data_IF_087479268677
#
_entry.id   IF_087479268677
#
_cell.length_a   1.000
_cell.length_b   1.000
_cell.length_c   1.000
_cell.angle_alpha   90.00
_cell.angle_beta   90.00
_cell.angle_gamma   90.00
#
_symmetry.space_group_name_H-M   'P 1'
#
loop_
_entity.id
_entity.type
_entity.pdbx_description
1 polymer ?
#
# COMPACT_ATOMS: atom_id res chain seq x y z
N UNK A 1 51.30 1.37 -9.91
CA UNK A 1 51.52 2.82 -9.22
C UNK A 1 50.29 3.93 -9.74
N UNK A 2 50.24 4.52 -8.80
CA UNK A 2 49.02 5.56 -7.99
C UNK A 2 47.67 5.74 -8.55
N UNK A 3 47.25 4.92 -7.48
CA UNK A 3 45.70 5.37 -6.46
C UNK A 3 45.54 7.09 -7.06
N UNK A 4 44.44 7.24 -7.14
CA UNK A 4 44.24 9.02 -7.34
C UNK A 4 43.14 8.85 -6.55
N UNK A 5 43.19 8.88 -5.27
CA UNK A 5 41.66 9.36 -4.35
C UNK A 5 41.63 11.12 -5.00
N UNK A 6 40.26 11.43 -5.17
CA UNK A 6 40.24 12.96 -5.16
C UNK A 6 38.72 13.45 -3.98
N UNK A 7 39.53 13.48 -2.71
CA UNK A 7 39.26 14.50 -1.74
C UNK A 7 37.85 15.47 -2.04
N UNK A 8 36.72 15.20 -1.02
CA UNK A 8 36.01 15.54 -0.14
C UNK A 8 35.76 17.25 -0.78
N UNK A 9 34.88 17.84 -1.25
CA UNK A 9 34.49 18.58 -0.29
C UNK A 9 32.74 19.53 -0.18
N UNK A 10 32.70 19.58 0.75
CA UNK A 10 31.58 19.77 1.46
C UNK A 10 30.42 21.10 0.73
N UNK A 11 29.19 20.70 0.41
CA UNK A 11 28.32 21.65 0.00
C UNK A 11 27.42 22.18 0.60
N UNK A 12 27.70 23.95 1.33
CA UNK A 12 27.21 23.89 2.43
C UNK A 12 25.59 24.62 2.27
N UNK A 13 25.34 23.71 3.65
CA UNK A 13 24.38 24.21 4.48
C UNK A 13 23.85 25.51 4.36
N UNK A 14 22.58 25.97 3.89
CA UNK A 14 22.09 27.44 4.00
C UNK A 14 20.82 27.51 4.71
N UNK A 15 21.89 27.90 5.76
CA UNK A 15 20.12 28.41 7.16
C UNK A 15 19.44 29.49 6.52
N UNK A 16 17.99 29.02 6.55
CA UNK A 16 17.26 30.14 6.08
C UNK A 16 16.15 30.59 7.42
N UNK A 17 17.28 31.25 8.09
CA UNK A 17 16.80 32.29 8.78
C UNK A 17 16.72 33.47 8.51
N UNK A 18 14.92 34.30 8.43
CA UNK A 18 14.19 35.33 8.15
C UNK A 18 13.29 35.44 9.29
N UNK A 19 12.94 36.35 9.90
CA UNK A 19 12.82 36.74 11.24
C UNK A 19 11.11 36.83 11.42
N UNK A 20 11.87 37.03 12.98
CA UNK A 20 10.63 37.10 13.95
C UNK A 20 9.97 38.70 13.82
N UNK A 21 8.60 39.03 13.50
CA UNK A 21 7.76 39.88 13.16
C UNK A 21 6.62 39.80 13.76
N UNK A 22 6.39 40.66 15.16
CA UNK A 22 5.48 40.62 15.83
C UNK A 22 3.99 41.04 16.07
N UNK A 23 3.29 40.96 16.15
CA UNK A 23 1.89 41.40 16.98
C UNK A 23 0.53 40.79 16.94
N UNK A 24 0.17 40.85 18.51
CA UNK A 24 -1.09 40.30 18.95
C UNK A 24 -2.26 40.85 18.47
N UNK A 25 -3.46 40.03 18.28
CA UNK A 25 -4.90 40.21 18.34
C UNK A 25 -5.27 39.33 19.17
N UNK A 26 -6.18 40.06 20.10
CA UNK A 26 -6.70 39.62 21.17
C UNK A 26 -8.52 39.18 20.89
N UNK A 27 -8.83 38.11 21.34
CA UNK A 27 -10.40 38.13 21.59
C UNK A 27 -11.41 37.41 20.37
N UNK A 28 -12.34 36.46 21.18
CA UNK A 28 -12.70 36.37 22.38
C UNK A 28 -13.37 34.86 22.09
N UNK A 29 -13.43 33.73 22.92
CA UNK A 29 -13.73 32.56 23.50
C UNK A 29 -15.40 32.58 22.80
N UNK A 30 -15.63 31.43 22.39
CA UNK A 30 -17.34 31.15 21.83
C UNK A 30 -17.02 29.85 21.82
N UNK A 31 -18.02 28.50 22.26
CA UNK A 31 -17.65 27.52 22.13
C UNK A 31 -18.90 26.68 21.13
N UNK A 32 -18.44 26.67 20.28
CA UNK A 32 -19.45 26.42 18.85
C UNK A 32 -18.93 24.92 18.24
N UNK A 33 -19.56 24.01 18.63
CA UNK A 33 -19.36 22.51 17.49
C UNK A 33 -18.14 22.07 17.60
N UNK A 34 -17.84 21.40 18.55
CA UNK A 34 -16.84 20.05 18.33
C UNK A 34 -17.80 19.37 17.00
N UNK A 35 -17.24 18.38 16.11
CA UNK A 35 -17.63 17.56 14.92
C UNK A 35 -17.80 17.63 13.90
N UNK A 36 -16.64 17.75 13.05
CA UNK A 36 -16.17 17.11 11.40
C UNK A 36 -15.65 15.69 11.91
N UNK A 37 -16.39 14.70 11.66
CA UNK A 37 -15.23 13.35 11.79
C UNK A 37 -14.48 13.47 10.82
N UNK A 38 -12.83 13.01 11.68
CA UNK A 38 -11.64 12.92 10.93
C UNK A 38 -12.08 11.28 10.85
N UNK A 39 -12.69 11.01 9.61
CA UNK A 39 -12.05 9.92 9.13
C UNK A 39 -11.01 9.38 8.25
N UNK A 40 -10.29 10.25 8.78
CA UNK A 40 -8.94 10.70 8.41
C UNK A 40 -8.05 9.73 9.04
N UNK A 41 -7.83 8.00 9.12
CA UNK A 41 -6.86 7.04 9.38
C UNK A 41 -5.52 7.77 9.22
N UNK A 42 -4.59 7.85 10.12
CA UNK A 42 -3.10 8.74 10.14
C UNK A 42 -2.72 7.80 8.59
N UNK A 43 -1.72 8.65 8.04
CA UNK A 43 -0.78 8.13 6.54
C UNK A 43 -0.38 6.97 7.20
N UNK A 44 -1.00 5.84 6.82
CA UNK A 44 -0.16 4.53 7.47
C UNK A 44 0.64 4.14 6.17
N UNK A 45 2.41 4.33 6.14
CA UNK A 45 3.22 4.06 5.48
C UNK A 45 3.22 2.79 5.66
N UNK A 46 4.17 2.41 4.05
CA UNK A 46 4.33 0.96 4.03
C UNK A 46 3.24 -0.12 2.71
N UNK A 47 4.16 -1.54 2.86
CA UNK A 47 3.06 -2.06 1.76
C UNK A 47 2.13 -2.65 2.27
N UNK A 48 2.13 -3.37 3.62
CA UNK A 48 0.76 -3.69 4.18
C UNK A 48 -0.53 -3.36 4.97
N UNK A 49 0.02 -1.78 4.89
CA UNK A 49 -0.90 -1.06 5.45
C UNK A 49 -1.76 -0.63 4.55
N UNK A 50 -0.97 -0.14 3.00
CA UNK A 50 -1.94 0.60 1.90
C UNK A 50 -2.56 -0.87 1.09
N UNK A 51 -1.69 -1.85 1.38
CA UNK A 51 -2.86 -3.36 0.89
C UNK A 51 -4.13 -3.30 2.17
N UNK A 52 -3.80 -3.16 2.89
CA UNK A 52 -4.92 -2.72 3.97
C UNK A 52 -6.11 -2.08 3.85
N UNK A 53 -5.80 -0.84 3.42
CA UNK A 53 -6.46 0.61 3.00
C UNK A 53 -7.67 -0.02 1.41
N UNK A 54 -6.75 -0.46 0.63
CA UNK A 54 -7.23 -1.05 -0.72
C UNK A 54 -8.16 -2.44 -0.01
N UNK A 55 -7.50 -3.29 0.12
CA UNK A 55 -8.80 -4.70 0.66
C UNK A 55 -9.82 -3.91 1.65
N UNK A 56 -9.81 -3.30 2.45
CA UNK A 56 -10.60 -3.17 3.66
C UNK A 56 -11.44 -2.25 2.87
N UNK A 57 -11.14 -0.72 2.21
CA UNK A 57 -12.00 -0.22 1.16
C UNK A 57 -12.79 -0.90 0.30
N UNK A 58 -12.30 -1.94 -0.27
CA UNK A 58 -13.16 -2.72 -1.35
C UNK A 58 -14.27 -3.77 -0.83
N UNK A 59 -13.07 -4.60 0.53
CA UNK A 59 -14.60 -5.24 0.70
C UNK A 59 -15.51 -4.73 1.28
N UNK A 60 -15.21 -3.15 2.13
CA UNK A 60 -16.61 -2.36 3.00
C UNK A 60 -17.20 -2.02 2.02
N UNK A 61 -17.05 -1.74 1.04
CA UNK A 61 -18.15 -1.12 -0.58
C UNK A 61 -19.03 -2.57 -1.36
N UNK A 62 -18.93 -3.88 -0.76
CA UNK A 62 -19.69 -5.15 -1.40
C UNK A 62 -18.79 -5.60 -2.33
N UNK A 63 -17.50 -5.50 -2.65
CA UNK A 63 -16.83 -6.39 -3.24
C UNK A 63 -16.38 -7.47 -2.91
N UNK A 64 -16.59 -8.56 -4.08
CA UNK A 64 -15.88 -9.83 -3.64
C UNK A 64 -14.53 -10.28 -2.91
N UNK A 65 -13.99 -11.12 -2.81
CA UNK A 65 -12.23 -11.17 -1.64
C UNK A 65 -11.54 -11.45 -2.80
N UNK A 66 -12.21 -12.16 -3.84
CA UNK A 66 -10.55 -11.94 -5.40
C UNK A 66 -10.39 -10.67 -5.88
N UNK A 67 -10.99 -9.88 -6.22
CA UNK A 67 -11.15 -8.55 -6.83
C UNK A 67 -10.55 -8.00 -5.81
N UNK A 68 -11.13 -7.79 -4.52
CA UNK A 68 -10.40 -7.16 -3.46
C UNK A 68 -8.80 -7.09 -3.15
N UNK A 69 -9.00 -8.48 -3.07
CA UNK A 69 -7.72 -9.33 -2.67
C UNK A 69 -6.11 -9.23 -3.91
N UNK A 70 -6.50 -9.25 -4.71
CA UNK A 70 -5.73 -8.91 -6.75
C UNK A 70 -5.07 -7.60 -6.55
N UNK A 71 -6.16 -6.30 -5.98
CA UNK A 71 -5.81 -5.46 -6.01
C UNK A 71 -5.17 -4.41 -5.29
N UNK A 72 -5.40 -5.34 -3.79
CA UNK A 72 -4.36 -5.16 -2.63
C UNK A 72 -2.76 -5.53 -3.08
N UNK A 73 -2.99 -7.30 -3.64
CA UNK A 73 -1.65 -7.71 -3.22
C UNK A 73 -0.78 -6.99 -4.77
N UNK A 74 -0.88 -6.67 -5.59
CA UNK A 74 -0.92 -5.98 -6.43
C UNK A 74 0.26 -5.00 -6.21
N UNK A 75 -0.79 -4.16 -5.70
CA UNK A 75 0.42 -2.95 -4.24
C UNK A 75 1.44 -3.38 -3.58
N UNK A 76 0.55 -4.52 -2.74
CA UNK A 76 1.71 -4.93 -1.84
C UNK A 76 3.50 -5.24 -2.71
N UNK A 77 3.10 -6.50 -3.48
CA UNK A 77 4.06 -7.10 -4.40
C UNK A 77 4.97 -5.52 -4.99
N UNK A 78 4.55 -4.54 -5.41
CA UNK A 78 5.11 -3.42 -6.09
C UNK A 78 5.85 -2.72 -5.17
N UNK A 79 5.80 -2.21 -4.23
CA UNK A 79 5.84 -1.30 -2.96
C UNK A 79 6.79 -1.84 -1.96
N UNK A 80 6.51 -3.75 -1.55
CA UNK A 80 7.77 -4.54 -0.97
C UNK A 80 9.17 -4.31 -1.04
N UNK A 81 9.97 -4.07 -0.37
CA UNK A 81 11.26 -3.24 -1.12
C UNK A 81 12.46 -4.81 -0.50
N UNK A 82 11.73 -5.57 -0.45
CA UNK A 82 11.91 -7.26 -1.06
C UNK A 82 12.65 -7.84 -2.35
N UNK A 83 14.02 -7.90 -2.01
CA UNK A 83 14.61 -8.70 -3.33
C UNK A 83 13.81 -9.56 -3.96
N UNK A 84 13.11 -10.16 -2.90
CA UNK A 84 12.23 -11.30 -3.89
C UNK A 84 10.82 -11.23 -3.61
N UNK A 85 10.05 -11.39 -4.40
CA UNK A 85 8.65 -10.64 -4.69
C UNK A 85 7.79 -11.24 -3.38
N UNK A 86 7.26 -10.84 -2.66
CA UNK A 86 6.37 -10.68 -1.72
C UNK A 86 5.34 -11.60 -2.12
N UNK A 87 5.12 -12.77 -1.49
CA UNK A 87 4.46 -14.21 -1.83
C UNK A 87 2.87 -13.74 -1.34
N UNK A 88 1.70 -14.04 -1.70
CA UNK A 88 0.47 -14.12 -1.46
C UNK A 88 0.44 -14.67 -0.04
N UNK A 89 0.73 -15.50 0.69
CA UNK A 89 0.65 -16.00 2.34
C UNK A 89 1.39 -14.53 3.16
N UNK A 90 2.60 -14.10 2.40
CA UNK A 90 3.52 -12.66 3.07
C UNK A 90 2.20 -11.88 3.02
N UNK A 91 1.51 -11.56 1.83
CA UNK A 91 0.70 -10.36 1.75
C UNK A 91 -0.35 -10.11 2.25
N UNK A 92 -1.14 -11.21 2.69
CA UNK A 92 -2.23 -11.34 3.68
C UNK A 92 -1.26 -11.28 5.44
N UNK A 93 -0.49 -11.40 5.84
CA UNK A 93 0.14 -11.12 7.27
C UNK A 93 0.33 -9.77 7.46
N UNK A 94 0.57 -9.42 5.88
CA UNK A 94 0.55 -7.89 6.33
C UNK A 94 -0.25 -7.31 6.51
N UNK A 95 -1.26 -7.51 5.61
CA UNK A 95 -2.49 -6.63 5.52
C UNK A 95 -3.19 -7.07 6.99
N UNK A 96 -3.10 -8.17 7.70
CA UNK A 96 -3.97 -8.58 8.78
C UNK A 96 -3.09 -7.94 10.06
N UNK A 97 -2.07 -7.92 9.95
CA UNK A 97 -1.22 -7.28 10.59
C UNK A 97 -1.66 -5.82 10.92
N UNK A 98 -1.46 -5.17 9.94
CA UNK A 98 -1.92 -3.40 9.61
C UNK A 98 -3.20 -3.19 10.47
N UNK A 99 -4.47 -3.90 9.89
CA UNK A 99 -5.41 -3.93 10.36
C UNK A 99 -5.80 -3.97 11.58
N UNK A 100 -5.05 -5.23 12.43
CA UNK A 100 -5.11 -5.50 14.21
C UNK A 100 -4.22 -4.17 14.35
N UNK A 101 -3.36 -3.70 14.35
CA UNK A 101 -2.32 -2.43 15.53
C UNK A 101 -3.42 -1.32 14.76
N UNK A 102 -4.24 -1.15 13.78
CA UNK A 102 -4.72 0.03 13.43
C UNK A 102 -5.80 0.13 13.57
N UNK A 103 -6.96 -0.98 14.09
CA UNK A 103 -8.75 -1.19 13.98
C UNK A 103 -9.30 0.52 13.98
N UNK A 104 -8.99 1.52 14.29
CA UNK A 104 -9.56 2.95 13.80
C UNK A 104 -9.21 3.38 12.59
N UNK A 105 -8.64 2.91 11.93
CA UNK A 105 -8.11 3.04 10.50
C UNK A 105 -8.48 2.38 9.46
N UNK A 106 -8.83 1.08 9.92
CA UNK A 106 -9.75 0.78 9.14
C UNK A 106 -11.28 -0.39 9.58
N UNK A 107 -11.78 0.36 9.50
CA UNK A 107 -13.13 0.20 10.21
C UNK A 107 -14.05 -0.93 9.59
N UNK A 108 -14.50 -1.96 10.81
CA UNK A 108 -15.21 -2.88 10.29
C UNK A 108 -14.45 -4.07 9.03
N UNK A 109 -13.26 -3.69 9.09
CA UNK A 109 -12.46 -4.49 7.85
C UNK A 109 -11.99 -6.07 8.52
N UNK A 110 -11.93 -5.84 10.45
CA UNK A 110 -11.80 -7.22 11.13
C UNK A 110 -12.62 -8.85 10.47
N UNK A 111 -13.98 -7.78 10.29
CA UNK A 111 -14.51 -9.34 9.63
C UNK A 111 -14.26 -10.04 8.08
N UNK A 112 -13.59 -9.65 7.88
CA UNK A 112 -12.66 -9.72 6.28
C UNK A 112 -11.21 -10.50 6.22
N UNK A 113 -10.66 -10.47 7.23
CA UNK A 113 -9.63 -10.81 7.88
C UNK A 113 -9.35 -12.97 7.28
N UNK A 114 -10.13 -13.39 7.63
CA UNK A 114 -10.76 -14.69 7.89
C UNK A 114 -10.31 -14.65 6.35
N UNK A 115 -10.69 -14.35 5.13
CA UNK A 115 -10.94 -14.69 3.69
C UNK A 115 -9.77 -14.64 3.41
N UNK A 116 -8.77 -14.05 3.84
CA UNK A 116 -7.17 -13.52 3.49
C UNK A 116 -6.44 -15.07 3.21
N UNK A 117 -6.38 -16.17 4.38
CA UNK A 117 -6.21 -17.18 4.36
C UNK A 117 -6.86 -18.41 4.02
N UNK A 118 -7.88 -18.34 3.26
CA UNK A 118 -8.95 -18.99 2.48
C UNK A 118 -8.23 -19.89 1.56
N UNK A 119 -8.13 -21.36 1.24
CA UNK A 119 -7.03 -21.26 -0.11
C UNK A 119 -8.28 -20.92 -1.34
N UNK A 120 -7.58 -20.67 -2.29
CA UNK A 120 -8.14 -20.57 -3.47
C UNK A 120 -9.41 -21.26 -3.76
N UNK A 121 -10.35 -21.46 -4.19
CA UNK A 121 -11.10 -22.93 -4.90
C UNK A 121 -10.74 -22.86 -5.89
N UNK A 122 -10.20 -24.04 -6.69
CA UNK A 122 -9.48 -24.47 -7.50
C UNK A 122 -10.15 -23.81 -8.98
N UNK A 123 -10.78 -22.94 -9.09
CA UNK A 123 -12.00 -22.43 -9.96
C UNK A 123 -11.41 -21.28 -10.77
N UNK A 124 -10.05 -20.64 -10.32
CA UNK A 124 -9.71 -19.40 -10.67
C UNK A 124 -8.15 -19.02 -10.45
N UNK A 125 -7.71 -20.68 -10.53
CA UNK A 125 -5.88 -20.22 -11.16
C UNK A 125 -6.09 -20.47 -11.98
N UNK A 126 -5.12 -19.62 -12.87
CA UNK A 126 -5.41 -18.84 -14.54
C UNK A 126 -5.29 -20.65 -15.44
N UNK A 127 -6.12 -20.48 -16.61
CA UNK A 127 -6.11 -22.11 -17.16
C UNK A 127 -4.40 -21.94 -17.45
N UNK A 128 -3.68 -23.08 -17.24
CA UNK A 128 -2.61 -23.99 -17.21
C UNK A 128 -2.03 -23.38 -18.86
N UNK A 129 -0.49 -23.02 -18.77
CA UNK A 129 -0.44 -22.58 -19.79
C UNK A 129 -0.23 -23.71 -21.10
N UNK A 130 -1.13 -23.65 -22.14
CA UNK A 130 -1.59 -24.60 -23.20
C UNK A 130 -0.31 -25.01 -23.93
N UNK A 131 -0.04 -26.34 -23.34
CA UNK A 131 1.15 -26.60 -24.26
C UNK A 131 1.34 -26.64 -25.71
N UNK A 132 1.82 -26.19 -25.98
CA UNK A 132 2.68 -26.22 -27.54
C UNK A 132 1.50 -26.41 -28.68
N UNK A 133 1.04 -25.25 -28.98
CA UNK A 133 0.88 -24.87 -30.24
C UNK A 133 2.46 -24.72 -31.35
N UNK A 134 3.13 -24.99 -31.67
CA UNK A 134 4.49 -25.15 -32.80
C UNK A 134 4.25 -23.77 -33.58
N UNK A 135 4.64 -23.32 -33.80
CA UNK A 135 4.68 -21.86 -34.47
C UNK A 135 4.80 -22.16 -36.02
N UNK A 136 4.62 -23.24 -36.75
CA UNK A 136 4.73 -23.57 -38.09
C UNK A 136 2.84 -23.80 -37.98
N UNK A 137 2.37 -23.84 -37.46
CA UNK A 137 0.36 -23.52 -37.86
C UNK A 137 0.43 -22.32 -38.18
N UNK A 138 0.84 -21.25 -37.84
CA UNK A 138 0.16 -20.21 -37.72
C UNK A 138 1.09 -19.48 -38.97
N UNK A 139 1.60 -20.11 -40.38
CA UNK A 139 1.86 -19.64 -40.92
C UNK A 139 1.79 -20.00 -42.30
N UNK A 140 0.38 -20.87 -42.48
CA UNK A 140 0.20 -21.53 -43.46
C UNK A 140 -1.26 -21.01 -43.59
N UNK A 141 -1.52 -20.11 -44.35
CA UNK A 141 -2.61 -19.46 -45.65
C UNK A 141 -1.73 -18.64 -46.48
N UNK A 142 -1.39 -19.40 -47.53
CA UNK A 142 -2.03 -18.66 -48.94
C UNK A 142 -3.19 -18.67 -49.40
#
# INVERSE_FOLDING_TARGET
MALRLRFTLPVRLRPWWLPLGLAMALAPLGPALAQMGDAGGAPVDGAGPKGAQIYCFMRGNGNNHQVSWDAAYAVIKRQSDQLFKTSPEHAAVMITEAVVQNPGSFPDCGRYLGDLFSKPDPVEAAPAPVPGGTRSERLGTY
#
